data_IF_234062433539
#
_entry.id   IF_234062433539
#
_cell.length_a   1.000
_cell.length_b   1.000
_cell.length_c   1.000
_cell.angle_alpha   90.00
_cell.angle_beta   90.00
_cell.angle_gamma   90.00
#
_symmetry.space_group_name_H-M   'P 1'
#
loop_
_entity.id
_entity.type
_entity.pdbx_description
1 polymer ?
#
# COMPACT_ATOMS: atom_id res chain seq x y z
N UNK A 1 -2.25 8.51 -0.66
CA UNK A 1 -0.93 8.92 -1.95
C UNK A 1 -2.10 7.84 -2.83
N UNK A 2 -2.18 8.49 -3.78
CA UNK A 2 -2.73 8.03 -5.11
C UNK A 2 -2.62 7.69 -6.49
N UNK A 3 -2.25 7.06 -7.51
CA UNK A 3 -1.78 6.94 -8.57
C UNK A 3 -1.84 5.87 -9.33
N UNK A 4 -2.04 6.05 -10.42
CA UNK A 4 -2.22 5.44 -11.68
C UNK A 4 -0.78 4.85 -12.30
N UNK A 5 -0.36 3.50 -12.52
CA UNK A 5 0.46 2.80 -13.31
C UNK A 5 0.49 3.05 -14.86
N UNK A 6 1.59 3.30 -15.87
CA UNK A 6 1.44 2.64 -17.25
C UNK A 6 0.46 1.88 -17.35
N UNK A 7 0.78 0.49 -16.87
CA UNK A 7 -0.31 -0.63 -16.88
C UNK A 7 -1.75 -0.31 -16.64
N UNK A 8 -1.92 0.67 -15.92
CA UNK A 8 -3.50 0.93 -16.18
C UNK A 8 -3.99 0.71 -14.13
N UNK A 9 -3.17 -0.12 -13.43
CA UNK A 9 -3.43 -0.54 -12.33
C UNK A 9 -3.71 1.11 -11.07
N UNK A 10 -4.64 1.07 -10.65
CA UNK A 10 -4.97 2.29 -9.43
C UNK A 10 -4.46 1.36 -7.97
N UNK A 11 -3.31 2.51 -7.37
CA UNK A 11 -2.63 2.10 -6.59
C UNK A 11 -3.31 3.71 -5.35
N UNK A 12 -4.21 3.13 -4.42
CA UNK A 12 -4.17 3.94 -2.93
C UNK A 12 -3.52 3.51 -1.72
N UNK A 13 -2.75 4.54 -1.12
CA UNK A 13 -2.17 4.68 0.21
C UNK A 13 -2.49 5.70 0.75
N UNK A 14 -3.20 4.70 2.29
CA UNK A 14 -3.79 5.94 3.64
C UNK A 14 -2.36 5.33 4.49
N UNK A 15 -1.65 6.38 5.30
CA UNK A 15 -1.15 6.38 6.02
C UNK A 15 -1.29 7.52 7.21
N UNK A 16 -1.79 6.86 8.72
CA UNK A 16 -2.43 7.42 9.90
C UNK A 16 -1.31 7.46 10.80
N UNK A 17 -0.93 8.37 11.41
CA UNK A 17 0.20 8.22 12.58
C UNK A 17 -0.98 8.77 13.82
N UNK A 18 -2.16 9.85 14.04
CA UNK A 18 -3.12 10.10 14.96
C UNK A 18 -3.40 8.53 15.54
N UNK A 19 -4.18 7.25 14.53
CA UNK A 19 -4.90 6.48 15.47
C UNK A 19 -4.30 5.66 16.45
N UNK A 20 -4.77 5.36 17.51
CA UNK A 20 -4.31 4.58 18.67
C UNK A 20 -3.99 3.16 18.74
N UNK A 21 -4.22 2.62 17.48
CA UNK A 21 -4.38 1.19 16.81
C UNK A 21 -3.47 1.36 16.09
N UNK A 22 -2.41 -0.25 15.55
CA UNK A 22 -2.18 -0.12 14.58
C UNK A 22 -2.32 -1.05 13.61
N UNK A 23 -2.10 -0.39 12.57
CA UNK A 23 -2.80 -1.35 11.80
C UNK A 23 -1.61 -1.25 9.94
N UNK A 24 -1.97 -2.41 9.95
CA UNK A 24 -0.83 -2.65 8.26
C UNK A 24 -1.63 -3.26 7.56
N UNK A 25 -2.54 -3.14 6.61
CA UNK A 25 -3.18 -3.63 5.54
C UNK A 25 -2.94 -3.67 4.66
N UNK A 26 -2.98 -4.87 3.73
CA UNK A 26 -2.91 -4.18 1.95
C UNK A 26 -4.01 -4.99 1.28
N UNK A 27 -4.63 -4.81 0.15
CA UNK A 27 -5.39 -5.30 -0.44
C UNK A 27 -5.28 -5.39 -1.73
N UNK A 28 -5.41 -6.48 -2.77
CA UNK A 28 -4.84 -6.60 -3.91
C UNK A 28 -5.78 -6.85 -4.93
N UNK A 29 -7.16 -6.23 -5.61
CA UNK A 29 -7.65 -6.74 -6.46
C UNK A 29 -7.19 -7.01 -7.60
N UNK A 30 -7.47 -8.03 -8.22
CA UNK A 30 -7.01 -8.81 -9.71
C UNK A 30 -8.10 -9.15 -10.60
N UNK A 31 -8.20 -9.42 -11.76
CA UNK A 31 -9.46 -9.77 -12.17
C UNK A 31 -10.14 -11.50 -11.88
N UNK A 32 -9.99 -11.92 -10.81
CA UNK A 32 -10.16 -13.75 -10.62
C UNK A 32 -9.99 -13.72 -9.17
N UNK A 33 -9.27 -12.65 -8.47
CA UNK A 33 -8.99 -13.30 -7.29
C UNK A 33 -9.33 -11.75 -6.28
N UNK A 34 -9.14 -11.62 -5.33
CA UNK A 34 -9.11 -10.28 -4.20
C UNK A 34 -8.28 -11.02 -2.69
N UNK A 35 -7.05 -10.45 -2.82
CA UNK A 35 -6.16 -10.37 -1.59
C UNK A 35 -6.31 -9.41 -0.37
N UNK A 36 -6.53 -10.23 1.00
CA UNK A 36 -6.44 -9.41 1.84
C UNK A 36 -5.35 -9.89 2.48
N UNK A 37 -4.10 -8.77 3.11
CA UNK A 37 -3.27 -9.43 3.71
C UNK A 37 -2.80 -8.77 4.93
N UNK A 38 -2.73 -9.05 6.13
CA UNK A 38 -2.50 -7.68 7.13
C UNK A 38 -0.86 -8.28 7.56
N UNK A 39 0.04 -7.30 7.51
CA UNK A 39 1.18 -7.50 7.20
C UNK A 39 1.76 -7.56 8.84
N UNK A 40 0.69 -7.11 10.15
CA UNK A 40 1.60 -7.04 11.36
C UNK A 40 1.77 -8.58 12.16
N UNK A 41 0.21 -9.33 11.45
CA UNK A 41 -0.04 -10.70 11.88
C UNK A 41 0.32 -11.86 10.97
N UNK A 42 0.84 -11.23 9.79
CA UNK A 42 1.35 -12.19 8.31
C UNK A 42 0.39 -13.24 7.73
N UNK A 43 -0.89 -12.62 7.87
CA UNK A 43 -1.84 -13.40 7.58
C UNK A 43 -2.46 -13.15 6.00
N UNK A 44 -2.83 -13.95 5.57
CA UNK A 44 -2.97 -13.57 3.51
C UNK A 44 -4.23 -14.12 3.55
N UNK A 45 -5.73 -13.68 3.69
CA UNK A 45 -7.02 -14.33 2.97
C UNK A 45 -6.92 -14.29 1.63
N UNK A 46 -7.16 -15.10 0.86
CA UNK A 46 -7.61 -15.11 -0.69
C UNK A 46 -9.15 -15.15 -0.88
N UNK A 47 -9.74 -14.44 -1.10
CA UNK A 47 -11.46 -14.48 -2.07
C UNK A 47 -11.17 -14.66 -3.51
N UNK A 48 -11.62 -16.25 -3.95
CA UNK A 48 -11.74 -16.32 -5.56
C UNK A 48 -13.28 -17.35 -5.73
N UNK A 49 -13.08 -17.42 -7.01
CA UNK A 49 -14.48 -18.18 -7.31
C UNK A 49 -15.41 -17.51 -7.01
N UNK A 50 -15.60 -15.88 -7.76
CA UNK A 50 -16.57 -14.98 -8.04
C UNK A 50 -17.32 -15.67 -8.89
N UNK A 51 -18.69 -15.12 -8.48
CA UNK A 51 -20.01 -15.71 -9.26
C UNK A 51 -20.80 -14.92 -9.42
N UNK A 52 -22.06 -14.63 -10.53
CA UNK A 52 -22.51 -13.63 -10.94
C UNK A 52 -23.64 -13.20 -9.59
N UNK A 53 -24.22 -14.21 -9.07
CA UNK A 53 -25.14 -14.02 -7.91
C UNK A 53 -24.37 -13.18 -6.82
N UNK A 54 -23.21 -13.33 -6.67
CA UNK A 54 -22.54 -12.60 -5.51
C UNK A 54 -21.54 -13.79 -4.97
N UNK A 55 -21.43 -14.93 -4.94
CA UNK A 55 -21.16 -15.63 -3.94
C UNK A 55 -19.69 -15.98 -4.87
N UNK A 56 -19.06 -16.35 -3.35
CA UNK A 56 -17.13 -16.49 -3.65
C UNK A 56 -16.62 -17.62 -2.70
N UNK A 57 -15.65 -18.19 -2.47
CA UNK A 57 -14.71 -18.74 -1.52
C UNK A 57 -14.15 -18.43 -1.12
N UNK A 58 -13.44 -19.06 0.21
CA UNK A 58 -12.41 -18.05 0.69
C UNK A 58 -11.15 -18.48 1.67
N UNK A 59 -10.37 -18.96 1.44
CA UNK A 59 -9.30 -19.40 1.90
C UNK A 59 -8.10 -18.71 2.47
N UNK A 60 -7.46 -19.17 3.63
CA UNK A 60 -6.00 -18.38 4.46
C UNK A 60 -4.99 -18.72 3.15
N UNK A 61 -4.10 -17.99 3.10
CA UNK A 61 -2.86 -18.48 1.98
C UNK A 61 -1.45 -18.79 3.50
N UNK A 62 -0.95 -19.87 3.52
CA UNK A 62 0.30 -19.82 4.48
C UNK A 62 1.72 -19.15 4.25
N UNK A 63 1.67 -18.12 4.50
CA UNK A 63 2.66 -17.23 4.77
C UNK A 63 4.40 -17.93 5.87
N UNK A 64 5.57 -17.82 5.39
CA UNK A 64 6.34 -18.24 6.49
C UNK A 64 6.97 -17.20 6.98
N UNK A 65 7.15 -18.25 8.20
CA UNK A 65 7.87 -17.40 9.19
C UNK A 65 9.31 -16.57 9.10
N UNK A 66 10.23 -16.30 7.79
CA UNK A 66 11.33 -16.41 7.69
C UNK A 66 11.53 -14.86 8.58
N UNK A 67 12.49 -14.48 9.61
CA UNK A 67 12.79 -13.25 10.55
C UNK A 67 13.57 -12.12 9.01
N UNK A 68 12.08 -11.11 9.02
CA UNK A 68 12.29 -9.93 7.62
C UNK A 68 13.63 -9.57 7.56
N UNK A 69 13.88 -9.48 8.55
CA UNK A 69 15.33 -8.03 8.62
C UNK A 69 16.25 -9.36 8.50
N UNK A 70 16.84 -9.89 9.01
CA UNK A 70 17.35 -11.18 8.65
C UNK A 70 17.40 -11.71 7.17
N UNK A 71 16.32 -11.80 6.44
CA UNK A 71 16.03 -12.30 5.45
C UNK A 71 16.52 -11.33 4.20
N UNK A 72 16.48 -10.29 4.67
CA UNK A 72 17.00 -8.61 3.58
C UNK A 72 18.59 -8.81 3.98
N UNK A 73 18.89 -8.85 5.23
CA UNK A 73 20.62 -8.93 5.76
C UNK A 73 21.25 -9.66 4.40
N UNK A 74 20.49 -10.90 4.76
CA UNK A 74 21.34 -11.98 4.02
C UNK A 74 21.12 -12.08 2.53
N UNK A 75 20.05 -11.05 2.19
CA UNK A 75 20.16 -11.35 0.40
C UNK A 75 21.21 -10.17 0.12
N UNK A 76 21.50 -9.11 0.59
CA UNK A 76 22.60 -8.17 0.45
C UNK A 76 23.66 -8.37 0.75
N UNK A 77 24.12 -9.71 1.45
CA UNK A 77 25.35 -10.04 1.85
C UNK A 77 25.61 -10.78 0.26
N UNK A 78 24.53 -11.50 0.13
CA UNK A 78 24.48 -12.27 -1.15
C UNK A 78 24.86 -11.51 -2.31
N UNK A 79 24.11 -10.95 -2.34
CA UNK A 79 24.24 -9.96 -3.77
C UNK A 79 25.68 -9.58 -3.82
N UNK A 80 26.58 -8.95 -2.78
CA UNK A 80 27.76 -8.45 -2.81
C UNK A 80 28.59 -9.94 -3.03
N UNK A 81 28.57 -10.71 -2.67
CA UNK A 81 29.37 -12.14 -2.24
C UNK A 81 29.25 -12.60 -3.98
N UNK A 82 28.03 -12.82 -4.63
CA UNK A 82 27.68 -13.33 -5.81
C UNK A 82 27.80 -12.53 -6.94
N UNK A 83 27.85 -11.19 -7.02
CA UNK A 83 27.91 -10.16 -7.67
C UNK A 83 26.69 -10.26 -8.48
N UNK A 84 25.25 -10.62 -8.30
CA UNK A 84 23.93 -10.62 -8.60
C UNK A 84 23.28 -9.92 -8.04
N UNK A 85 22.33 -8.78 -9.19
CA UNK A 85 21.31 -8.14 -8.55
C UNK A 85 20.67 -8.34 -7.06
N UNK A 86 20.64 -6.97 -6.16
CA UNK A 86 19.64 -7.15 -4.71
C UNK A 86 18.87 -7.52 -5.10
N UNK A 87 17.90 -7.36 -4.24
CA UNK A 87 16.19 -8.37 -4.44
C UNK A 87 15.26 -6.69 -4.80
N UNK A 88 16.31 -5.71 -4.26
CA UNK A 88 15.89 -4.09 -4.68
C UNK A 88 17.14 -3.13 -4.96
N UNK A 89 17.16 -2.80 -5.65
CA UNK A 89 18.25 -1.88 -6.98
C UNK A 89 18.27 -0.46 -6.38
N UNK A 90 19.16 0.21 -6.21
CA UNK A 90 19.32 1.83 -5.99
C UNK A 90 18.10 2.54 -6.64
N UNK A 91 18.16 1.96 -8.33
CA UNK A 91 17.38 2.40 -9.39
C UNK A 91 16.03 2.26 -9.06
N UNK A 92 15.58 1.25 -8.63
CA UNK A 92 14.21 1.01 -8.32
C UNK A 92 13.52 1.93 -6.76
N UNK A 93 14.67 2.29 -5.64
CA UNK A 93 14.70 2.75 -4.92
C UNK A 93 14.37 4.29 -4.77
N UNK A 94 15.52 4.85 -6.15
CA UNK A 94 14.69 6.28 -6.15
C UNK A 94 13.75 5.89 -7.07
N UNK A 95 13.37 5.64 -8.15
CA UNK A 95 12.22 5.63 -8.53
C UNK A 95 11.20 5.51 -7.74
N UNK A 96 10.36 4.85 -6.53
CA UNK A 96 10.01 4.92 -5.35
C UNK A 96 9.93 6.14 -5.15
N UNK A 97 11.11 6.57 -4.56
CA UNK A 97 11.34 7.91 -3.76
C UNK A 97 10.64 9.29 -4.85
N UNK A 98 10.65 8.74 -6.22
CA UNK A 98 10.31 9.96 -6.83
C UNK A 98 9.01 9.85 -6.88
N UNK A 99 8.34 8.93 -7.20
CA UNK A 99 7.03 8.62 -7.10
C UNK A 99 5.99 9.41 -5.53
N UNK A 100 6.84 8.90 -5.23
CA UNK A 100 6.00 9.31 -3.61
C UNK A 100 6.43 11.27 -2.88
N UNK A 101 7.42 11.41 -3.57
CA UNK A 101 7.21 13.34 -3.57
C UNK A 101 6.65 13.96 -4.66
N UNK A 102 6.54 13.00 -5.55
CA UNK A 102 5.33 13.73 -6.83
C UNK A 102 3.84 13.44 -6.18
N UNK A 103 3.50 12.27 -5.43
CA UNK A 103 2.34 12.38 -4.69
C UNK A 103 2.18 13.15 -3.51
N UNK A 104 2.93 13.57 -2.96
CA UNK A 104 2.94 14.66 -1.86
C UNK A 104 2.65 16.17 -2.53
N UNK A 105 3.18 16.60 -3.82
CA UNK A 105 3.62 17.91 -4.34
C UNK A 105 2.31 17.89 -4.91
N UNK A 106 1.26 17.22 -5.53
CA UNK A 106 0.24 17.22 -6.05
C UNK A 106 -0.99 17.17 -4.88
N UNK A 107 -0.70 17.22 -3.73
CA UNK A 107 -1.66 17.93 -2.69
C UNK A 107 -1.06 19.03 -2.24
N UNK A 108 -1.79 19.81 -2.93
CA UNK A 108 -1.99 21.41 -2.71
C UNK A 108 -2.52 21.08 -1.28
N UNK A 109 -2.07 21.84 -0.18
CA UNK A 109 -2.96 22.51 1.18
C UNK A 109 -4.27 23.09 0.34
N UNK A 110 -5.63 22.28 1.11
CA UNK A 110 -6.77 22.51 1.50
C UNK A 110 -6.68 23.58 1.69
N UNK A 111 -6.57 25.09 1.02
CA UNK A 111 -6.70 26.12 0.81
C UNK A 111 -8.07 26.73 1.35
N UNK A 112 -8.09 27.13 3.34
CA UNK A 112 -8.92 27.18 4.05
C UNK A 112 -9.60 28.33 3.68
N UNK A 113 -10.42 28.04 2.84
CA UNK A 113 -11.93 28.64 2.41
C UNK A 113 -12.49 29.35 3.49
N UNK A 114 -12.21 31.12 3.98
CA UNK A 114 -12.66 31.20 5.39
C UNK A 114 -14.12 30.94 4.98
N UNK A 115 -14.56 30.45 5.78
CA UNK A 115 -16.24 30.23 5.83
C UNK A 115 -16.82 31.18 6.21
N UNK A 116 -17.54 32.25 5.71
CA UNK A 116 -18.17 33.34 6.26
C UNK A 116 -19.16 33.02 6.77
N UNK A 117 -18.91 33.66 8.03
CA UNK A 117 -19.85 32.91 9.20
C UNK A 117 -21.44 33.40 8.73
N UNK A 118 -22.61 32.88 8.96
CA UNK A 118 -23.39 33.86 8.45
C UNK A 118 -23.82 34.86 9.57
N UNK A 119 -23.83 35.79 8.50
CA UNK A 119 -24.38 37.32 8.88
C UNK A 119 -25.68 37.26 9.78
N UNK A 120 -25.99 37.70 10.84
CA UNK A 120 -27.43 37.58 11.55
C UNK A 120 -28.01 38.87 11.11
N UNK A 121 -29.05 38.66 10.43
CA UNK A 121 -30.05 39.56 9.96
C UNK A 121 -31.07 39.50 11.20
N UNK A 122 -30.94 41.38 11.32
CA UNK A 122 -31.70 41.93 12.64
C UNK A 122 -32.92 41.81 12.35
N UNK A 123 -33.66 41.60 13.62
CA UNK A 123 -35.05 41.37 13.85
C UNK A 123 -35.39 41.63 15.09
#
# INVERSE_FOLDING_TARGET
LQFRTASGVLAHINTNWLTPFKARTVHVATRRKYLIGDLLTRQVTECFGFQPDGSYSMRHLSVGHDEPLRAELMAFARAIKTGTPPAVTGEEGVESLAIAMRCLEGRQPANATPQRGPRLAAG
#
